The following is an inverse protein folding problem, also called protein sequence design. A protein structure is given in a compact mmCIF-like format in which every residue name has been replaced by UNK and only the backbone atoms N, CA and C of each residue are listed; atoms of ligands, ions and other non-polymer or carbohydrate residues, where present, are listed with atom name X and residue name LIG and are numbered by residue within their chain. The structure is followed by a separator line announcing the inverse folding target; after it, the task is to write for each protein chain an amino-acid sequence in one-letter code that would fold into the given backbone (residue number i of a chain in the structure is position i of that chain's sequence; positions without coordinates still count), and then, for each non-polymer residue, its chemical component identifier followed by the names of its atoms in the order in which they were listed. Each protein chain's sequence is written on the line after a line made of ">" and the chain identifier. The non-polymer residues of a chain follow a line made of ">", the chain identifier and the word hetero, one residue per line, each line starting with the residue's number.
data_IF_459257097509
#
_entry.id   IF_459257097509
#
_cell.length_a   1.000
_cell.length_b   1.000
_cell.length_c   1.000
_cell.angle_alpha   90.00
_cell.angle_beta   90.00
_cell.angle_gamma   90.00
#
_symmetry.space_group_name_H-M   'P 1'
#
loop_
_entity.id
_entity.type
_entity.pdbx_description
1 polymer ?
#
# COMPACT_ATOMS: atom_id res chain seq x y z
N UNK A 1 -34.23 77.25 -11.43
CA UNK A 1 -33.81 75.98 -10.84
C UNK A 1 -33.63 74.61 -12.43
N UNK A 2 -32.42 74.26 -12.34
CA UNK A 2 -31.86 73.06 -13.12
C UNK A 2 -32.05 71.93 -11.93
N UNK A 3 -31.84 70.88 -11.70
CA UNK A 3 -31.20 69.96 -13.16
C UNK A 3 -31.47 68.76 -13.53
N UNK A 4 -30.63 68.10 -14.71
CA UNK A 4 -30.30 66.76 -15.16
C UNK A 4 -31.14 66.01 -15.74
N UNK A 5 -31.09 65.87 -16.89
CA UNK A 5 -29.91 64.89 -17.48
C UNK A 5 -29.93 63.26 -17.07
N UNK A 6 -30.68 61.92 -17.83
CA UNK A 6 -29.08 61.67 -18.54
C UNK A 6 -29.98 60.30 -19.90
N UNK A 7 -29.58 60.01 -20.40
CA UNK A 7 -29.39 58.69 -21.55
C UNK A 7 -29.77 57.39 -20.99
N UNK A 8 -30.63 56.76 -21.09
CA UNK A 8 -30.65 55.19 -20.96
C UNK A 8 -29.75 54.28 -21.82
N UNK A 9 -28.31 53.95 -21.81
CA UNK A 9 -27.42 53.11 -22.78
C UNK A 9 -27.88 51.62 -21.88
N UNK A 10 -28.36 50.81 -22.67
CA UNK A 10 -28.52 49.57 -22.54
C UNK A 10 -26.86 48.78 -22.44
N UNK A 11 -26.10 48.51 -21.14
CA UNK A 11 -25.12 47.86 -21.73
C UNK A 11 -25.27 46.79 -21.16
N UNK A 12 -25.21 45.25 -22.04
CA UNK A 12 -25.48 44.02 -22.25
C UNK A 12 -23.70 43.55 -21.92
N UNK A 13 -23.87 43.60 -20.15
CA UNK A 13 -22.69 42.58 -19.72
C UNK A 13 -23.40 41.02 -19.82
N UNK A 14 -21.97 40.35 -20.44
CA UNK A 14 -21.74 39.14 -20.74
C UNK A 14 -21.24 38.75 -19.68
N UNK A 15 -21.89 37.78 -18.90
CA UNK A 15 -21.31 36.46 -17.94
C UNK A 15 -20.59 35.45 -18.37
N UNK A 16 -19.79 35.70 -18.42
CA UNK A 16 -18.54 34.75 -18.80
C UNK A 16 -18.65 33.55 -17.64
N UNK A 17 -18.86 32.78 -17.63
CA UNK A 17 -19.24 31.72 -16.83
C UNK A 17 -17.65 30.71 -16.63
N UNK A 18 -16.31 31.62 -15.86
CA UNK A 18 -15.39 30.72 -16.21
C UNK A 18 -15.71 29.34 -15.48
N UNK A 19 -15.94 28.39 -15.92
CA UNK A 19 -15.96 26.74 -15.27
C UNK A 19 -14.10 26.44 -14.73
N UNK A 20 -14.07 26.78 -13.94
CA UNK A 20 -12.96 26.59 -12.87
C UNK A 20 -12.74 24.57 -12.68
N UNK A 21 -12.23 23.88 -13.92
CA UNK A 21 -12.36 22.52 -13.75
C UNK A 21 -11.54 22.23 -12.22
N UNK A 22 -11.59 21.37 -11.37
CA UNK A 22 -11.35 21.19 -10.37
C UNK A 22 -9.65 20.21 -11.15
N UNK A 23 -8.86 20.84 -10.72
CA UNK A 23 -7.33 20.11 -11.21
C UNK A 23 -7.42 18.70 -10.04
N UNK A 24 -7.58 17.37 -10.79
CA UNK A 24 -7.64 16.28 -10.24
C UNK A 24 -6.29 16.39 -9.70
N UNK A 25 -5.80 16.66 -8.59
CA UNK A 25 -4.05 16.39 -8.48
C UNK A 25 -4.36 15.08 -8.16
N UNK A 26 -3.02 14.52 -9.61
CA UNK A 26 -2.63 13.49 -9.51
C UNK A 26 -2.32 12.67 -8.49
N UNK A 27 -3.06 11.49 -7.57
CA UNK A 27 -2.19 10.49 -6.46
C UNK A 27 -0.45 10.55 -6.89
N UNK A 28 -0.30 11.25 -5.87
CA UNK A 28 1.31 10.94 -6.13
C UNK A 28 1.82 9.56 -5.74
N UNK A 29 2.43 9.19 -6.55
CA UNK A 29 2.79 7.60 -6.12
C UNK A 29 3.37 7.63 -4.80
N UNK A 30 2.37 6.71 -4.30
CA UNK A 30 2.42 6.55 -2.95
C UNK A 30 3.75 5.81 -2.51
N UNK A 31 4.64 6.44 -1.74
CA UNK A 31 6.01 5.58 -1.58
C UNK A 31 5.84 4.13 -1.59
N UNK A 32 6.46 3.68 -2.28
CA UNK A 32 6.76 2.17 -1.83
C UNK A 32 8.41 1.96 -1.13
N UNK A 33 8.04 0.98 -0.70
CA UNK A 33 9.39 0.61 0.44
C UNK A 33 10.00 0.70 -0.64
N UNK A 34 11.57 1.20 -0.40
CA UNK A 34 13.04 0.41 -0.91
C UNK A 34 13.03 -0.96 -0.87
N UNK A 35 13.63 -1.32 -1.86
CA UNK A 35 14.34 -3.12 -1.84
C UNK A 35 15.36 -3.24 -0.44
N UNK A 36 15.57 -2.20 -0.01
CA UNK A 36 16.76 -2.49 0.62
C UNK A 36 16.50 -1.97 1.98
N UNK A 37 15.06 -1.65 2.18
CA UNK A 37 15.14 -1.60 3.81
C UNK A 37 14.40 -2.76 4.35
N UNK A 38 14.59 -2.73 5.60
CA UNK A 38 14.53 -3.66 6.91
C UNK A 38 13.51 -3.21 7.72
N UNK A 39 12.67 -4.57 8.18
CA UNK A 39 11.35 -3.73 8.84
C UNK A 39 11.21 -4.72 10.38
N UNK A 40 10.44 -4.73 11.59
CA UNK A 40 10.07 -5.15 12.18
C UNK A 40 11.45 -5.41 13.40
N UNK A 41 11.61 -6.14 14.57
CA UNK A 41 12.54 -6.23 15.18
C UNK A 41 13.64 -6.90 14.76
N UNK A 42 13.45 -7.99 13.96
CA UNK A 42 14.25 -9.18 13.41
C UNK A 42 15.29 -8.57 12.04
N UNK A 43 14.52 -7.23 11.67
CA UNK A 43 15.06 -6.67 10.53
C UNK A 43 14.78 -7.58 9.63
N UNK A 44 13.68 -8.21 8.95
CA UNK A 44 13.64 -8.41 7.66
C UNK A 44 13.21 -7.74 6.67
N UNK A 45 14.26 -8.05 5.80
CA UNK A 45 14.21 -8.19 4.29
C UNK A 45 12.77 -7.99 3.66
N UNK A 46 12.16 -6.91 2.68
CA UNK A 46 11.27 -7.76 1.74
C UNK A 46 11.17 -8.83 1.17
N UNK A 47 12.34 -9.11 0.77
CA UNK A 47 12.59 -10.79 -0.22
C UNK A 47 13.05 -11.52 1.22
N UNK A 48 13.32 -11.86 2.43
CA UNK A 48 13.27 -12.61 3.54
C UNK A 48 11.57 -12.84 3.66
N UNK A 49 10.69 -11.85 3.33
CA UNK A 49 9.17 -11.97 4.33
C UNK A 49 8.61 -12.83 3.06
N UNK A 50 8.84 -12.51 1.74
CA UNK A 50 8.63 -13.14 0.76
C UNK A 50 8.82 -14.73 0.63
N UNK A 51 10.01 -15.01 0.92
CA UNK A 51 10.45 -16.15 0.89
C UNK A 51 10.17 -17.19 2.11
N UNK A 52 10.24 -16.86 3.15
CA UNK A 52 9.63 -17.48 4.34
C UNK A 52 7.88 -17.75 4.01
N UNK A 53 7.02 -16.99 3.54
CA UNK A 53 5.81 -16.85 3.73
C UNK A 53 5.43 -18.19 2.39
N UNK A 54 6.50 -18.02 1.29
CA UNK A 54 6.20 -19.18 -0.17
C UNK A 54 6.65 -20.19 0.71
N UNK A 55 8.17 -20.89 1.13
CA UNK A 55 8.65 -21.72 1.76
C UNK A 55 7.05 -22.26 2.89
N UNK A 56 6.36 -21.48 3.77
CA UNK A 56 5.89 -21.44 4.81
C UNK A 56 4.27 -22.59 3.87
N UNK A 57 3.68 -21.39 3.06
CA UNK A 57 2.86 -22.16 2.27
C UNK A 57 2.56 -23.47 1.27
N UNK A 58 4.79 -23.74 0.79
CA UNK A 58 4.63 -24.96 0.62
C UNK A 58 4.70 -26.07 1.56
N UNK A 59 5.01 -25.75 2.38
CA UNK A 59 5.60 -26.45 3.65
C UNK A 59 3.71 -27.30 4.20
N UNK A 60 3.12 -26.09 4.41
CA UNK A 60 1.80 -26.43 4.76
C UNK A 60 0.99 -27.56 3.81
N UNK A 61 1.06 -27.26 2.13
CA UNK A 61 0.21 -27.18 1.06
C UNK A 61 0.64 -29.10 1.14
N UNK A 62 1.94 -29.46 1.61
CA UNK A 62 2.77 -30.47 1.17
C UNK A 62 1.97 -31.55 2.39
N UNK A 63 1.71 -31.06 3.68
CA UNK A 63 1.49 -31.88 5.12
C UNK A 63 0.88 -30.49 5.53
N UNK A 64 0.06 -30.19 6.29
CA UNK A 64 -1.15 -29.64 6.96
C UNK A 64 -0.78 -29.94 8.52
N UNK A 65 -0.28 -31.05 8.97
CA UNK A 65 0.24 -31.32 9.94
C UNK A 65 0.95 -30.21 10.41
N UNK A 66 2.03 -29.77 9.80
CA UNK A 66 3.51 -29.02 10.03
C UNK A 66 2.31 -27.14 10.36
N UNK A 67 1.39 -27.17 9.94
CA UNK A 67 0.92 -26.08 10.05
C UNK A 67 1.60 -24.90 12.27
N UNK A 68 1.15 -25.96 12.67
CA UNK A 68 1.33 -25.47 14.22
C UNK A 68 2.89 -25.11 14.28
N UNK A 69 3.90 -26.02 13.91
CA UNK A 69 5.24 -25.50 13.76
C UNK A 69 6.22 -24.51 13.34
N UNK A 70 5.05 -23.60 12.69
CA UNK A 70 5.28 -22.54 11.67
C UNK A 70 4.89 -21.32 12.67
N UNK A 71 4.28 -21.46 13.68
CA UNK A 71 3.70 -20.34 14.36
C UNK A 71 4.89 -19.48 14.83
N UNK A 72 5.83 -19.93 15.76
CA UNK A 72 7.20 -18.40 15.66
C UNK A 72 7.68 -18.07 14.71
N UNK A 73 7.78 -18.50 13.59
CA UNK A 73 8.28 -17.78 12.00
C UNK A 73 7.70 -16.70 11.70
N UNK A 74 5.99 -17.50 11.54
CA UNK A 74 5.23 -16.57 11.23
C UNK A 74 4.98 -14.98 12.22
N UNK A 75 5.39 -14.90 13.36
CA UNK A 75 5.18 -14.12 13.68
C UNK A 75 6.17 -13.11 14.25
N UNK A 76 7.35 -13.71 13.82
CA UNK A 76 8.56 -12.79 13.19
C UNK A 76 7.99 -11.99 12.00
N UNK A 77 7.86 -12.70 10.84
CA UNK A 77 7.11 -12.07 9.62
C UNK A 77 5.92 -10.86 9.89
N UNK A 78 5.07 -11.35 10.66
CA UNK A 78 4.03 -10.43 10.67
C UNK A 78 4.59 -9.37 11.81
N UNK A 79 5.45 -9.44 12.78
CA UNK A 79 6.00 -8.08 13.21
C UNK A 79 6.35 -7.43 12.13
N UNK A 80 6.83 -7.82 11.02
CA UNK A 80 7.60 -7.38 10.19
C UNK A 80 6.95 -6.25 9.13
N UNK A 81 5.96 -7.43 8.69
CA UNK A 81 4.89 -6.87 8.10
C UNK A 81 4.08 -5.20 8.46
N UNK A 82 3.82 -5.85 9.88
CA UNK A 82 3.02 -4.53 10.33
C UNK A 82 4.11 -3.17 10.58
N UNK A 83 5.14 -3.62 10.48
CA UNK A 83 6.50 -2.50 10.52
C UNK A 83 6.42 -1.78 9.33
N UNK A 84 5.85 -2.65 8.34
CA UNK A 84 6.42 -2.27 6.95
C UNK A 84 4.86 -1.33 6.67
N UNK A 85 3.92 -1.75 7.00
CA UNK A 85 2.26 -1.13 6.70
C UNK A 85 2.52 -0.08 7.34
N UNK A 86 2.96 0.40 8.81
CA UNK A 86 3.12 1.58 9.31
C UNK A 86 3.68 2.91 8.58
N UNK A 87 4.82 2.16 8.00
CA UNK A 87 5.58 2.86 6.82
C UNK A 87 5.44 3.50 6.04
N UNK A 88 4.89 2.58 5.37
CA UNK A 88 3.94 2.41 3.48
C UNK A 88 3.19 1.80 3.49
N UNK A 89 1.95 2.77 3.93
CA UNK A 89 0.50 1.98 4.43
C UNK A 89 -0.28 1.53 2.57
N UNK A 90 0.31 2.39 1.48
CA UNK A 90 -0.29 2.28 0.60
C UNK A 90 0.75 0.92 -0.54
N UNK A 91 1.67 0.71 0.21
CA UNK A 91 2.83 -0.32 -0.26
C UNK A 91 1.52 -1.31 -0.97
N UNK A 92 1.15 -1.74 -2.54
CA UNK A 92 0.73 -2.68 -2.79
C UNK A 92 0.73 -4.09 -2.27
N UNK A 93 1.98 -4.47 -2.06
CA UNK A 93 2.67 -5.61 -1.97
C UNK A 93 2.44 -6.30 -0.55
N UNK A 94 1.95 -4.89 0.51
CA UNK A 94 1.66 -5.57 2.31
C UNK A 94 0.08 -6.69 1.98
N UNK A 95 -0.97 -6.34 1.08
CA UNK A 95 -2.27 -7.10 1.69
C UNK A 95 -2.08 -8.42 1.24
N UNK A 96 -1.68 -8.97 0.08
CA UNK A 96 -1.35 -10.06 -0.51
C UNK A 96 -0.37 -10.82 0.64
N UNK A 97 1.07 -10.58 1.57
CA UNK A 97 1.38 -10.69 2.24
C UNK A 97 0.35 -11.41 3.53
N UNK A 98 -0.37 -10.34 3.93
CA UNK A 98 -0.86 -10.52 4.78
C UNK A 98 -2.10 -10.99 4.82
N UNK A 99 -2.82 -11.98 3.68
CA UNK A 99 -3.54 -12.67 3.40
C UNK A 99 -3.04 -13.93 3.02
N UNK A 100 -1.47 -14.15 2.62
CA UNK A 100 -0.87 -15.23 3.14
C UNK A 100 -0.83 -15.66 4.29
N UNK A 101 -0.59 -15.24 5.28
CA UNK A 101 -0.24 -15.13 6.54
C UNK A 101 -1.90 -15.61 7.28
N UNK A 102 -2.99 -14.68 7.09
CA UNK A 102 -4.31 -15.29 7.52
C UNK A 102 -4.36 -16.87 7.12
N UNK A 103 -4.02 -17.03 5.89
CA UNK A 103 -4.63 -18.85 5.42
C UNK A 103 -3.51 -19.68 6.62
N UNK A 104 -2.54 -19.02 6.61
CA UNK A 104 -1.20 -19.97 7.33
C UNK A 104 -1.51 -20.31 8.67
N UNK A 105 -1.95 -19.11 9.50
CA UNK A 105 -2.43 -19.13 10.72
C UNK A 105 -3.70 -20.12 10.94
N UNK A 106 -4.86 -19.39 10.01
CA UNK A 106 -5.95 -20.74 10.06
C UNK A 106 -5.24 -21.79 9.99
N UNK A 107 -4.79 -22.51 9.26
CA UNK A 107 -4.51 -23.74 8.90
C UNK A 107 -3.74 -24.70 10.38
N UNK A 108 -3.31 -23.82 11.33
CA UNK A 108 -2.92 -24.11 12.53
C UNK A 108 -4.06 -25.01 13.55
N UNK A 109 -5.12 -24.18 13.03
CA UNK A 109 -6.22 -24.83 14.29
C UNK A 109 -5.86 -24.59 15.85
N UNK A 110 -5.60 -23.30 16.13
CA UNK A 110 -5.26 -22.92 16.82
C UNK A 110 -6.20 -21.74 17.69
N UNK A 111 -6.21 -21.66 18.82
CA UNK A 111 -6.75 -20.50 19.36
C UNK A 111 -5.78 -18.76 19.20
N UNK A 112 -4.81 -19.29 19.19
CA UNK A 112 -3.32 -18.31 18.90
C UNK A 112 -3.15 -18.25 17.32
N UNK A 113 -3.42 -19.03 16.48
CA UNK A 113 -3.51 -19.01 15.05
C UNK A 113 -4.73 -18.15 14.51
N UNK A 114 -5.90 -18.58 15.48
CA UNK A 114 -6.84 -17.83 15.04
C UNK A 114 -6.68 -16.20 15.17
N UNK A 115 -6.47 -15.94 16.42
CA UNK A 115 -6.11 -14.32 16.86
C UNK A 115 -5.17 -13.77 16.37
N UNK A 116 -4.05 -14.16 16.25
CA UNK A 116 -3.24 -13.72 14.55
C UNK A 116 -3.39 -13.75 13.15
N UNK A 117 -4.27 -14.67 12.94
CA UNK A 117 -5.17 -14.64 11.40
C UNK A 117 -6.35 -13.27 11.82
N UNK A 118 -6.54 -13.13 12.73
CA UNK A 118 -7.91 -11.75 12.88
C UNK A 118 -6.61 -10.47 12.82
N UNK A 119 -5.49 -10.24 13.43
CA UNK A 119 -4.71 -9.28 13.21
C UNK A 119 -4.00 -9.36 12.04
N UNK A 120 -4.22 -10.12 11.24
CA UNK A 120 -3.81 -10.33 9.58
C UNK A 120 -5.42 -9.70 8.53
N UNK A 121 -6.56 -9.97 9.15
CA UNK A 121 -7.38 -9.77 8.26
C UNK A 121 -7.67 -8.14 8.86
N UNK A 122 -7.26 -7.60 10.15
CA UNK A 122 -7.67 -6.09 10.68
C UNK A 122 -6.51 -5.68 9.51
N UNK A 123 -5.40 -6.06 9.44
CA UNK A 123 -3.98 -5.31 8.31
C UNK A 123 -4.77 -5.69 6.99
N UNK A 124 -4.94 -6.55 6.62
CA UNK A 124 -6.09 -6.00 5.60
C UNK A 124 -6.77 -4.97 4.60
N UNK A 125 -7.71 -4.86 6.09
CA UNK A 125 -9.13 -4.10 5.78
C UNK A 125 -8.47 -2.61 6.09
N UNK A 126 -7.29 -2.48 6.33
CA UNK A 126 -6.59 -0.89 6.97
C UNK A 126 -5.61 -0.51 5.60
N UNK A 127 -4.93 -1.85 4.85
CA UNK A 127 -4.07 -1.23 3.69
C UNK A 127 -4.38 -1.43 1.86
N UNK A 128 -5.74 -1.86 2.35
CA UNK A 128 -6.81 -1.76 0.62
C UNK A 128 -8.22 -0.89 0.90
N UNK A 129 -7.92 0.35 0.61
CA UNK A 129 -8.82 1.60 0.37
C UNK A 129 -9.39 1.05 -1.39
N UNK A 130 -10.37 0.42 -1.22
CA UNK A 130 -11.41 0.12 -2.62
C UNK A 130 -10.77 -0.73 -3.94
N UNK A 131 -11.27 -0.79 -4.69
CA UNK A 131 -11.45 -1.94 -5.96
C UNK A 131 -10.40 -2.30 -6.21
N UNK A 132 -9.76 -3.49 -6.12
CA UNK A 132 -8.69 -4.68 -6.16
C UNK A 132 -8.21 -4.40 -7.45
N UNK A 133 -6.71 -3.42 -7.56
CA UNK A 133 -5.90 -2.92 -8.36
C UNK A 133 -5.30 -4.50 -8.32
N UNK A 134 -5.38 -5.56 -9.73
CA UNK A 134 -4.97 -6.38 -10.02
C UNK A 134 -3.33 -6.07 -9.74
N UNK A 135 -2.36 -6.75 -8.57
CA UNK A 135 -1.16 -6.50 -8.91
C UNK A 135 -0.40 -7.75 -8.89
N UNK A 136 -1.28 -9.15 -8.95
CA UNK A 136 -0.71 -9.86 -9.33
C UNK A 136 0.35 -10.17 -10.41
N UNK A 137 1.78 -9.83 -10.37
CA UNK A 137 3.29 -10.34 -11.26
C UNK A 137 3.80 -9.07 -11.51
N UNK A 138 3.33 -7.58 -10.76
CA UNK A 138 4.53 -6.52 -10.80
C UNK A 138 6.22 -7.00 -10.62
N UNK A 139 6.86 -7.29 -10.99
CA UNK A 139 8.44 -7.37 -10.72
C UNK A 139 8.39 -6.02 -10.21
N UNK A 140 9.26 -6.37 -8.42
CA UNK A 140 9.14 -4.99 -8.16
C UNK A 140 10.52 -4.15 -8.99
N UNK A 141 10.80 -2.91 -8.93
CA UNK A 141 11.80 -2.53 -9.79
C UNK A 141 13.18 -2.51 -8.65
N UNK A 142 14.30 -3.43 -9.32
CA UNK A 142 15.30 -3.52 -8.56
C UNK A 142 15.64 -2.23 -7.84
N UNK A 143 16.09 -2.25 -6.95
CA UNK A 143 16.90 -0.81 -6.30
C UNK A 143 17.76 -0.22 -6.88
N UNK A 144 18.03 0.45 -7.89
CA UNK A 144 19.19 1.01 -9.35
C UNK A 144 19.15 1.67 -10.04
N UNK A 145 17.44 2.39 -10.49
CA UNK A 145 17.37 3.30 -11.17
C UNK A 145 17.08 4.83 -10.21
N UNK A 146 17.92 5.34 -9.30
CA UNK A 146 17.57 6.57 -9.30
C UNK A 146 18.61 7.77 -10.81
N UNK A 147 17.54 8.17 -11.00
CA UNK A 147 17.19 9.07 -12.53
C UNK A 147 18.91 9.66 -12.27
N UNK A 148 19.23 9.55 -13.33
CA UNK A 148 20.32 10.52 -13.32
C UNK A 148 20.20 12.09 -13.12
N UNK A 149 20.73 12.41 -11.98
CA UNK A 149 20.48 14.09 -11.85
C UNK A 149 21.27 14.80 -13.19
N UNK A 150 20.64 15.92 -13.88
CA UNK A 150 21.41 16.52 -14.68
C UNK A 150 22.42 17.19 -14.19
N UNK A 151 23.09 16.18 -14.92
CA UNK A 151 25.28 17.17 -15.07
C UNK A 151 25.05 18.14 -15.26
N UNK A 152 25.12 18.94 -14.81
CA UNK A 152 25.41 20.50 -15.42
C UNK A 152 26.80 20.30 -15.25
N UNK A 153 27.64 20.40 -16.40
CA UNK A 153 28.62 20.50 -16.87
C UNK A 153 29.52 21.71 -16.66
N UNK A 154 30.48 22.16 -15.83
CA UNK A 154 31.29 23.26 -16.08
C UNK A 154 31.77 23.92 -17.34
#
# INVERSE_FOLDING_TARGET
>A
MNPRNHFAIVLLTGLSLALTRPVLSSPTPSPLAPADEYFGRQKLSILSITNTLHDASRRVAVNPKRAPSLYKPLLTVEDAVQDWARKYPQDAWIAPRAQTMFHLFRCMGTGDGEREADHCRDLIARVSPGPRTTIANAKRPAAGSHAAGPTVLP
#
